data_IF_112929862633
#
_entry.id   IF_112929862633
#
_cell.length_a   1.000
_cell.length_b   1.000
_cell.length_c   1.000
_cell.angle_alpha   90.00
_cell.angle_beta   90.00
_cell.angle_gamma   90.00
#
_symmetry.space_group_name_H-M   'P 1'
#
loop_
_entity.id
_entity.type
_entity.pdbx_description
1 polymer ?
#
# COMPACT_ATOMS: atom_id res chain seq x y z
N UNK A 1 8.98 -1.29 -12.88
CA UNK A 1 7.56 -1.90 -13.29
C UNK A 1 6.49 -1.81 -13.41
N UNK A 2 5.93 -1.49 -12.43
CA UNK A 2 4.39 -1.75 -12.10
C UNK A 2 3.81 -0.14 -13.79
N UNK A 3 4.54 0.56 -13.91
CA UNK A 3 3.81 1.82 -14.78
C UNK A 3 4.01 1.19 -16.34
N UNK A 4 5.01 0.02 -16.57
CA UNK A 4 5.42 -0.74 -17.65
C UNK A 4 3.65 -1.90 -17.79
N UNK A 5 3.57 -2.77 -16.85
CA UNK A 5 2.48 -3.53 -17.01
C UNK A 5 1.05 -2.29 -16.97
N UNK A 6 0.99 -1.19 -16.62
CA UNK A 6 -0.42 -0.62 -17.02
C UNK A 6 -0.18 -0.45 -18.58
N UNK A 7 0.62 0.05 -19.18
CA UNK A 7 0.65 0.15 -20.36
C UNK A 7 0.29 -1.44 -21.20
N UNK A 8 1.01 -2.39 -20.09
CA UNK A 8 0.30 -3.97 -20.82
C UNK A 8 -1.02 -4.18 -20.81
N UNK A 9 -1.54 -3.59 -20.38
CA UNK A 9 -3.50 -4.06 -19.91
C UNK A 9 -3.94 -4.22 -18.95
N UNK A 10 -2.50 -3.68 -17.56
CA UNK A 10 -2.80 -3.44 -16.35
C UNK A 10 -3.87 -2.50 -16.21
N UNK A 11 -4.78 -2.43 -15.32
CA UNK A 11 -5.94 -1.65 -15.03
C UNK A 11 -5.65 -1.24 -13.59
N UNK A 12 -5.18 -1.89 -12.88
CA UNK A 12 -5.45 -1.68 -11.37
C UNK A 12 -4.06 -1.78 -10.50
N UNK A 13 -4.08 -1.21 -9.28
CA UNK A 13 -3.01 -1.54 -8.34
C UNK A 13 -3.19 -2.59 -6.77
N UNK A 14 -2.71 -3.18 -6.20
CA UNK A 14 -2.97 -4.29 -5.08
C UNK A 14 -2.89 -2.43 -3.61
N UNK A 15 -2.85 -1.75 -3.96
CA UNK A 15 -3.10 -0.98 -3.04
C UNK A 15 -1.50 -0.64 -1.95
N UNK A 16 -1.75 0.08 -0.91
CA UNK A 16 -0.74 0.06 -0.29
C UNK A 16 -0.73 -0.99 0.75
N UNK A 17 0.17 -1.89 1.25
CA UNK A 17 0.95 -2.73 1.85
C UNK A 17 1.21 -2.32 3.24
N UNK A 18 0.97 -2.43 4.85
CA UNK A 18 1.66 -1.83 5.80
C UNK A 18 2.08 -3.40 6.33
N UNK A 19 3.00 -3.22 6.99
CA UNK A 19 3.92 -4.32 7.64
C UNK A 19 3.63 -5.86 7.38
N UNK A 20 3.57 -5.94 5.87
CA UNK A 20 3.62 -7.18 5.14
C UNK A 20 4.95 -8.04 5.32
N UNK A 21 4.34 -8.86 6.12
CA UNK A 21 5.36 -9.61 7.22
C UNK A 21 6.23 -11.61 6.16
N UNK A 22 4.91 -11.39 5.68
CA UNK A 22 5.71 -12.56 4.65
C UNK A 22 6.28 -12.53 3.27
N UNK A 23 6.16 -12.11 2.69
CA UNK A 23 7.57 -11.10 1.77
C UNK A 23 8.23 -10.95 2.74
N UNK A 24 8.07 -10.22 3.38
CA UNK A 24 9.54 -9.88 4.24
C UNK A 24 10.20 -11.06 4.74
N UNK A 25 9.49 -11.68 5.50
CA UNK A 25 10.03 -12.82 6.45
C UNK A 25 10.43 -13.81 5.23
N UNK A 26 10.42 -13.76 4.02
CA UNK A 26 10.69 -14.52 2.63
C UNK A 26 12.01 -13.99 2.23
N UNK A 27 12.24 -12.44 2.22
CA UNK A 27 13.40 -11.98 1.93
C UNK A 27 13.34 -10.49 1.05
N UNK A 28 11.89 -10.79 1.06
CA UNK A 28 11.48 -9.37 -0.30
C UNK A 28 12.37 -7.86 0.11
N UNK A 29 13.07 -7.06 -0.21
CA UNK A 29 13.28 -5.79 0.02
C UNK A 29 12.30 -4.73 -0.46
N UNK A 30 11.39 -5.28 -0.96
CA UNK A 30 10.34 -4.12 -1.93
C UNK A 30 9.02 -4.82 -1.21
N UNK A 31 8.18 -3.67 -1.52
CA UNK A 31 6.83 -3.96 -1.64
C UNK A 31 5.70 -3.54 0.12
N UNK A 32 6.71 -3.15 0.51
CA UNK A 32 6.02 -2.18 2.19
C UNK A 32 5.46 -0.43 1.37
N UNK A 33 4.97 -0.13 2.48
CA UNK A 33 4.59 1.39 2.46
C UNK A 33 4.52 2.07 0.94
N UNK A 34 4.26 1.70 0.06
CA UNK A 34 3.58 2.85 -1.50
C UNK A 34 2.56 3.51 -0.91
N UNK A 35 3.06 4.78 -0.93
CA UNK A 35 1.72 6.21 -0.48
C UNK A 35 0.69 6.39 -1.37
N UNK A 36 -0.73 6.25 -0.99
CA UNK A 36 -1.74 6.73 -1.92
C UNK A 36 -1.02 7.43 -3.31
N UNK A 37 -0.54 8.71 -2.83
CA UNK A 37 0.05 9.89 -3.82
C UNK A 37 1.06 9.28 -4.48
N UNK A 38 1.65 8.46 -4.55
CA UNK A 38 3.10 7.45 -5.24
C UNK A 38 2.11 6.99 -6.22
N UNK A 39 0.86 6.11 -5.68
CA UNK A 39 0.40 5.19 -6.50
C UNK A 39 -0.50 5.73 -7.62
N UNK A 40 -1.02 7.53 -7.28
CA UNK A 40 -1.51 8.47 -7.91
C UNK A 40 -0.60 9.13 -8.93
N UNK A 41 0.80 9.42 -8.61
CA UNK A 41 1.72 9.83 -9.55
C UNK A 41 2.23 9.02 -10.46
N UNK A 42 2.14 7.32 -9.89
CA UNK A 42 2.85 6.49 -10.81
C UNK A 42 1.56 6.40 -11.84
N UNK A 43 0.42 6.27 -11.65
CA UNK A 43 -0.82 6.38 -12.40
C UNK A 43 -0.79 7.53 -13.80
N UNK A 44 -0.59 8.34 -12.94
CA UNK A 44 -0.66 9.87 -13.91
C UNK A 44 0.57 9.75 -15.20
N UNK A 45 1.61 9.36 -14.25
CA UNK A 45 2.98 9.43 -15.03
C UNK A 45 3.11 8.29 -16.53
N UNK A 46 1.78 7.80 -16.42
CA UNK A 46 1.49 6.91 -17.28
C UNK A 46 0.39 7.36 -18.69
N UNK A 47 0.08 8.67 -18.61
CA UNK A 47 -1.09 9.43 -19.12
C UNK A 47 -2.82 8.78 -18.70
N UNK A 48 -2.63 8.07 -17.56
CA UNK A 48 -3.80 7.95 -16.98
C UNK A 48 -4.55 8.39 -15.84
N UNK A 49 -5.68 8.06 -15.78
CA UNK A 49 -6.62 9.01 -14.49
C UNK A 49 -6.99 7.70 -13.23
N UNK A 50 -5.80 8.25 -11.83
CA UNK A 50 -6.35 7.28 -10.70
C UNK A 50 -7.65 7.46 -10.18
N UNK A 51 -7.88 6.00 -9.99
CA UNK A 51 -9.45 6.17 -9.50
C UNK A 51 -9.08 5.31 -8.63
N UNK A 52 -10.21 5.71 -7.18
CA UNK A 52 -10.72 4.63 -6.39
C UNK A 52 -11.53 3.48 -6.25
N UNK A 53 -11.55 2.47 -6.48
CA UNK A 53 -12.67 1.58 -6.34
C UNK A 53 -13.24 0.77 -5.05
N UNK A 54 -14.22 -0.13 -4.89
CA UNK A 54 -14.81 -1.05 -4.06
C UNK A 54 -13.91 -2.44 -4.57
N UNK A 55 -14.27 -3.27 -3.81
CA UNK A 55 -14.01 -5.18 -3.93
C UNK A 55 -15.15 -5.56 -4.85
N UNK A 56 -15.71 -4.62 -5.34
CA UNK A 56 -16.57 -5.02 -6.46
C UNK A 56 -16.32 -4.48 -7.87
N UNK A 57 -15.00 -3.50 -7.68
CA UNK A 57 -14.59 -2.97 -9.16
C UNK A 57 -15.97 -1.60 -9.19
N UNK A 58 -16.66 -0.99 -8.18
CA UNK A 58 -17.37 0.27 -8.92
C UNK A 58 -16.34 1.44 -8.23
N UNK A 59 -16.12 2.42 -9.20
CA UNK A 59 -15.52 3.63 -9.44
C UNK A 59 -16.21 4.22 -7.96
N UNK A 60 -15.50 4.21 -6.59
CA UNK A 60 -16.05 5.39 -5.74
C UNK A 60 -15.72 6.65 -5.90
N UNK A 61 -13.99 7.15 -6.29
CA UNK A 61 -13.86 8.91 -6.73
C UNK A 61 -12.68 8.50 -7.41
N UNK A 62 -12.82 9.51 -8.40
CA UNK A 62 -11.60 9.66 -9.50
C UNK A 62 -10.54 10.67 -8.72
N UNK A 63 -9.40 10.90 -9.43
CA UNK A 63 -8.70 11.88 -9.04
C UNK A 63 -7.92 12.53 -10.05
N UNK A 64 -8.66 13.67 -10.91
CA UNK A 64 -8.93 14.28 -11.84
C UNK A 64 -7.36 15.11 -11.83
N UNK A 65 -7.05 16.04 -11.05
CA UNK A 65 -6.41 16.88 -10.09
C UNK A 65 -6.09 16.01 -8.68
N UNK A 66 -4.58 16.52 -8.54
CA UNK A 66 -4.26 16.23 -7.09
C UNK A 66 -4.71 16.74 -5.70
N UNK A 67 -5.48 15.84 -4.76
CA UNK A 67 -6.25 16.65 -3.78
C UNK A 67 -4.68 17.37 -3.13
N UNK A 68 -5.07 18.19 -2.27
CA UNK A 68 -4.16 18.84 -1.68
C UNK A 68 -3.52 18.35 -0.13
N UNK A 69 -4.22 17.34 0.67
CA UNK A 69 -4.24 16.63 1.59
C UNK A 69 -5.07 15.52 1.97
N UNK A 70 -4.59 14.03 2.12
CA UNK A 70 -4.80 13.33 2.26
C UNK A 70 -3.77 12.74 3.56
N UNK A 71 -5.00 12.08 4.83
CA UNK A 71 -4.66 11.87 6.07
C UNK A 71 -3.39 10.69 6.01
N UNK A 72 -3.27 9.97 4.91
CA UNK A 72 -2.71 8.60 4.31
C UNK A 72 -1.17 8.93 3.86
N UNK A 73 -1.57 10.20 3.10
CA UNK A 73 -0.15 10.42 2.78
C UNK A 73 0.70 11.32 3.69
N UNK A 74 0.40 11.62 4.42
CA UNK A 74 1.40 12.43 5.72
C UNK A 74 1.62 11.54 6.68
N UNK A 75 1.15 10.35 6.96
CA UNK A 75 1.41 9.27 8.27
C UNK A 75 2.67 9.06 8.11
N UNK A 76 3.52 9.16 9.23
CA UNK A 76 4.87 8.61 9.39
C UNK A 76 4.69 7.28 9.30
N UNK A 77 5.57 6.66 8.62
CA UNK A 77 6.16 5.36 8.61
C UNK A 77 6.26 4.90 9.93
N UNK A 78 6.76 5.43 10.88
CA UNK A 78 7.56 4.86 11.83
C UNK A 78 6.65 4.58 13.06
N UNK A 79 4.94 5.19 12.77
CA UNK A 79 3.74 4.69 13.47
C UNK A 79 2.95 3.43 13.18
N UNK A 80 3.83 2.53 12.31
CA UNK A 80 3.52 1.16 11.74
C UNK A 80 4.20 0.41 12.67
N UNK A 81 5.45 0.60 13.38
CA UNK A 81 7.02 -0.16 13.57
C UNK A 81 7.09 -0.67 12.85
N UNK A 82 8.26 -1.87 12.93
CA UNK A 82 8.71 -3.14 11.91
C UNK A 82 8.11 -4.42 11.93
N UNK A 83 8.37 -5.28 11.09
CA UNK A 83 7.84 -6.58 11.11
C UNK A 83 8.35 -7.36 12.03
N UNK A 84 10.41 -6.78 12.43
CA UNK A 84 11.21 -7.86 13.26
C UNK A 84 10.52 -7.18 14.92
N UNK A 85 10.06 -5.70 15.00
CA UNK A 85 9.84 -5.37 16.25
C UNK A 85 8.69 -6.04 16.63
N UNK A 86 7.69 -5.94 16.18
CA UNK A 86 6.05 -6.62 16.09
C UNK A 86 6.50 -7.64 16.43
N UNK A 87 7.09 -8.68 15.66
CA UNK A 87 7.41 -10.61 16.25
C UNK A 87 7.54 -10.30 17.99
N UNK A 88 8.61 -9.47 18.23
CA UNK A 88 9.54 -9.45 19.66
C UNK A 88 8.40 -9.07 20.71
N UNK A 89 7.26 -8.41 20.12
CA UNK A 89 6.28 -7.76 21.34
C UNK A 89 5.58 -8.99 22.38
N UNK A 90 6.10 -9.24 23.74
CA UNK A 90 5.45 -10.18 24.21
C UNK A 90 3.96 -10.32 24.69
N UNK A 91 3.60 -8.61 24.78
CA UNK A 91 2.10 -8.45 25.11
C UNK A 91 0.71 -9.35 24.28
N UNK A 92 1.08 -9.90 23.20
CA UNK A 92 -0.23 -10.99 22.77
C UNK A 92 0.50 -12.08 22.33
N UNK A 93 1.55 -12.25 22.93
CA UNK A 93 2.09 -13.76 23.17
C UNK A 93 0.89 -14.78 23.59
N UNK A 94 0.72 -15.86 22.82
CA UNK A 94 -0.06 -16.60 23.62
C UNK A 94 0.23 -17.53 24.63
N UNK A 95 -0.03 -17.33 25.41
CA UNK A 95 0.18 -18.54 26.77
C UNK A 95 -0.88 -19.50 26.53
N UNK A 96 -0.26 -20.83 26.69
CA UNK A 96 -1.39 -21.88 26.98
C UNK A 96 -1.30 -22.37 28.09
N UNK A 97 -2.98 -21.68 28.64
CA UNK A 97 -3.36 -21.98 29.95
C UNK A 97 -3.37 -23.72 30.58
N UNK A 98 -2.85 -24.36 29.89
CA UNK A 98 -2.75 -26.09 30.42
C UNK A 98 -1.06 -26.31 31.17
#
# INVERSE_FOLDING_TARGET
MSQQLLNCGANDFGGTLINESISTAAGSQHGQLLKPKQIRRLVRDVGRIPAERNTTYKILRTFENEPNDEDLDNVDDSKFGSYFDLIKIKKFRYENPR
#
